data_IF_086396575110
#
_entry.id   IF_086396575110
#
_cell.length_a   1.000
_cell.length_b   1.000
_cell.length_c   1.000
_cell.angle_alpha   90.00
_cell.angle_beta   90.00
_cell.angle_gamma   90.00
#
_symmetry.space_group_name_H-M   'P 1'
#
loop_
_entity.id
_entity.type
_entity.pdbx_description
1 polymer ?
#
# COMPACT_ATOMS: atom_id res chain seq x y z
N UNK A 1 0.52 -5.10 14.40
CA UNK A 1 -0.49 -5.22 14.05
C UNK A 1 -1.38 -5.24 12.97
N UNK A 2 -2.39 -6.31 12.94
CA UNK A 2 -3.22 -6.65 11.35
C UNK A 2 -4.79 -5.99 11.44
N UNK A 3 -4.60 -5.59 10.78
CA UNK A 3 -6.56 -4.94 10.65
C UNK A 3 -7.05 -5.61 9.24
N UNK A 4 -8.31 -5.59 9.00
CA UNK A 4 -9.30 -6.26 8.09
C UNK A 4 -10.24 -5.44 7.86
N UNK A 5 -10.21 -4.31 6.45
CA UNK A 5 -11.32 -3.80 6.12
C UNK A 5 -11.88 -4.21 5.07
N UNK A 6 -12.71 -4.59 5.41
CA UNK A 6 -13.55 -5.09 3.90
C UNK A 6 -12.76 -6.16 3.46
N UNK A 7 -12.37 -5.92 2.02
CA UNK A 7 -11.67 -6.53 1.47
C UNK A 7 -9.84 -6.46 1.14
N UNK A 8 -9.49 -4.95 1.66
CA UNK A 8 -8.18 -4.85 2.23
C UNK A 8 -8.18 -5.20 3.84
N UNK A 9 -6.12 -5.46 3.36
CA UNK A 9 -5.58 -5.81 4.80
C UNK A 9 -4.82 -4.15 4.79
N UNK A 10 -4.30 -4.62 6.35
CA UNK A 10 -3.64 -3.13 6.40
C UNK A 10 -2.46 -4.12 7.84
N UNK A 11 -1.33 -3.83 7.69
CA UNK A 11 -0.32 -4.30 8.51
C UNK A 11 0.17 -3.18 8.82
N UNK A 12 0.62 -2.81 9.98
CA UNK A 12 1.50 -2.05 10.60
C UNK A 12 2.85 -3.03 11.67
N UNK A 13 3.81 -3.33 10.89
CA UNK A 13 4.71 -4.32 11.22
C UNK A 13 6.53 -3.47 12.01
N UNK A 14 6.82 -3.98 13.05
CA UNK A 14 7.77 -3.80 12.87
C UNK A 14 9.36 -4.73 12.30
N UNK A 15 10.00 -4.35 11.41
CA UNK A 15 11.28 -5.34 10.58
C UNK A 15 12.32 -4.18 10.45
N UNK A 16 13.37 -4.67 11.20
CA UNK A 16 14.79 -4.41 10.56
C UNK A 16 14.77 -2.60 11.57
N UNK A 17 14.30 -2.76 12.48
CA UNK A 17 14.39 -1.57 13.35
C UNK A 17 13.44 -0.25 13.01
N UNK A 18 12.38 -0.55 11.87
CA UNK A 18 11.42 0.45 11.25
C UNK A 18 10.11 0.07 11.67
N UNK A 19 9.20 1.06 11.69
CA UNK A 19 8.00 0.36 11.68
C UNK A 19 7.42 0.47 10.05
N UNK A 20 6.74 -0.07 9.64
CA UNK A 20 6.34 -0.55 8.26
C UNK A 20 4.95 -0.43 8.51
N UNK A 21 3.88 0.34 7.70
CA UNK A 21 2.85 0.57 6.72
C UNK A 21 2.54 -0.45 5.55
N UNK A 22 1.85 -1.12 5.57
CA UNK A 22 1.29 -2.25 4.73
C UNK A 22 0.31 -1.87 4.49
N UNK A 23 -0.78 -1.32 3.15
CA UNK A 23 -1.99 -2.02 3.07
C UNK A 23 -1.98 -2.76 1.44
N UNK A 24 -3.12 -3.79 1.47
CA UNK A 24 -3.31 -4.62 0.22
C UNK A 24 -4.75 -4.92 0.07
N UNK A 25 -4.99 -5.16 -1.24
CA UNK A 25 -6.25 -6.03 -1.14
C UNK A 25 -6.18 -7.85 -1.99
N UNK A 26 -6.87 -8.81 -1.10
CA UNK A 26 -6.86 -9.89 -1.10
C UNK A 26 -7.89 -10.54 -2.01
N UNK A 27 -7.86 -11.65 -2.25
CA UNK A 27 -8.77 -12.74 -2.79
C UNK A 27 -9.00 -12.38 -4.26
N UNK A 28 -8.42 -11.58 -5.09
CA UNK A 28 -8.34 -11.29 -6.24
C UNK A 28 -6.86 -11.90 -6.98
N UNK A 29 -6.81 -12.93 -8.24
CA UNK A 29 -5.95 -12.52 -8.68
C UNK A 29 -5.40 -11.45 -9.44
N UNK A 30 -4.47 -11.15 -10.02
CA UNK A 30 -3.29 -9.91 -10.48
C UNK A 30 -2.33 -10.35 -11.23
N UNK A 31 -2.16 -10.18 -12.36
CA UNK A 31 -1.36 -10.19 -13.58
C UNK A 31 0.12 -8.93 -13.04
N UNK A 32 1.21 -9.58 -14.01
CA UNK A 32 2.09 -8.85 -13.91
C UNK A 32 1.75 -7.22 -14.42
N UNK A 33 1.04 -7.21 -15.81
CA UNK A 33 0.31 -6.00 -16.25
C UNK A 33 -0.52 -5.45 -14.96
N UNK A 34 -1.17 -5.83 -14.56
CA UNK A 34 -1.49 -5.14 -13.30
C UNK A 34 -0.70 -4.13 -12.28
N UNK A 35 0.71 -5.01 -11.95
CA UNK A 35 1.88 -4.53 -11.05
C UNK A 35 2.38 -3.34 -12.20
N UNK A 36 2.28 -3.11 -12.97
CA UNK A 36 3.08 -2.60 -14.40
C UNK A 36 2.21 -0.74 -14.01
N UNK A 37 0.45 -1.48 -14.38
CA UNK A 37 0.14 -0.60 -13.99
C UNK A 37 0.33 0.52 -12.76
N UNK A 38 0.39 0.08 -11.56
CA UNK A 38 0.23 0.41 -10.24
C UNK A 38 1.95 1.42 -10.57
N UNK A 39 3.00 0.55 -11.19
CA UNK A 39 3.96 1.41 -11.28
C UNK A 39 4.15 2.59 -11.96
N UNK A 40 3.37 2.52 -12.69
CA UNK A 40 3.18 3.98 -13.86
C UNK A 40 2.08 5.03 -13.20
N UNK A 41 1.47 4.20 -12.35
CA UNK A 41 0.51 5.41 -11.77
C UNK A 41 1.25 5.97 -10.75
N UNK A 42 2.20 5.49 -10.23
CA UNK A 42 3.06 6.07 -9.12
C UNK A 42 3.56 7.33 -9.05
N UNK A 43 3.41 8.36 -8.15
CA UNK A 43 3.99 9.98 -7.66
C UNK A 43 4.43 9.74 -6.86
N UNK A 44 5.86 9.90 -6.92
CA UNK A 44 6.13 10.33 -5.01
C UNK A 44 5.75 11.35 -4.71
N UNK A 45 5.20 12.60 -4.78
CA UNK A 45 4.86 13.79 -4.67
C UNK A 45 3.68 13.41 -3.54
N UNK A 46 2.21 12.70 -4.53
CA UNK A 46 1.86 11.76 -3.61
C UNK A 46 1.77 10.86 -2.32
N UNK A 47 2.66 10.78 -2.03
CA UNK A 47 3.07 9.94 -0.78
C UNK A 47 4.25 10.73 0.27
N UNK A 48 3.98 12.19 -0.07
CA UNK A 48 4.83 12.91 0.84
C UNK A 48 6.49 12.81 0.82
N UNK A 49 7.06 12.32 -0.41
CA UNK A 49 8.40 11.73 -0.27
C UNK A 49 8.77 10.41 -0.03
N UNK A 50 8.06 9.78 0.43
CA UNK A 50 8.00 8.49 1.41
C UNK A 50 7.89 7.55 0.16
N UNK A 51 9.22 6.92 -0.25
CA UNK A 51 8.56 5.25 -1.14
C UNK A 51 8.36 4.53 -0.63
N UNK A 52 7.73 3.69 -2.00
CA UNK A 52 6.63 2.72 -1.90
C UNK A 52 7.18 1.78 -2.40
N UNK A 53 6.90 0.37 -2.17
CA UNK A 53 7.19 -0.87 -2.33
C UNK A 53 5.97 -1.41 -2.75
N UNK A 54 5.83 -1.80 -3.77
CA UNK A 54 3.85 -2.43 -4.16
C UNK A 54 4.95 -4.40 -5.23
N UNK A 55 4.28 -5.19 -4.42
CA UNK A 55 4.34 -6.68 -4.43
C UNK A 55 3.05 -7.05 -5.19
N UNK A 56 3.27 -8.16 -5.74
CA UNK A 56 2.43 -8.82 -6.76
C UNK A 56 2.51 -10.30 -6.19
N UNK A 57 1.40 -10.78 -5.10
CA UNK A 57 0.96 -11.81 -4.48
C UNK A 57 0.67 -12.74 -4.58
N UNK A 58 0.76 -14.02 -4.77
CA UNK A 58 -0.34 -15.32 -4.81
C UNK A 58 -1.75 -14.74 -4.70
N UNK A 59 -1.77 -14.05 -2.86
CA UNK A 59 -2.74 -13.63 -2.28
C UNK A 59 -3.34 -12.21 -2.85
N UNK A 60 -2.65 -11.94 -3.28
CA UNK A 60 -3.24 -10.49 -4.00
C UNK A 60 -2.49 -9.06 -4.44
N UNK A 61 -2.43 -7.79 -3.91
CA UNK A 61 -1.41 -7.04 -4.77
C UNK A 61 -1.47 -6.28 -3.23
N UNK A 62 0.19 -5.45 -2.64
CA UNK A 62 0.48 -4.83 -1.45
C UNK A 62 1.22 -3.85 -1.99
N UNK A 63 1.01 -2.62 -1.14
CA UNK A 63 1.98 -1.67 -0.97
C UNK A 63 2.15 -1.60 0.10
N UNK A 64 3.68 -1.19 0.15
CA UNK A 64 4.33 -1.11 1.76
C UNK A 64 4.99 0.68 1.91
N UNK A 65 5.38 0.89 2.61
CA UNK A 65 6.34 2.03 2.81
C UNK A 65 6.90 1.62 4.44
N UNK A 66 8.38 2.93 4.41
CA UNK A 66 8.50 3.13 6.00
C UNK A 66 9.01 4.52 6.02
N UNK A 67 7.63 5.22 6.58
CA UNK A 67 7.73 6.44 6.89
C UNK A 67 9.10 7.11 7.91
N UNK A 68 9.34 8.25 7.62
CA UNK A 68 10.76 8.56 8.61
C UNK A 68 10.10 8.31 10.28
N UNK A 69 11.02 8.21 10.89
CA UNK A 69 10.55 7.71 12.61
C UNK A 69 10.27 9.05 12.90
N UNK A 70 10.64 10.37 12.67
CA UNK A 70 9.74 11.65 13.08
C UNK A 70 8.45 11.65 12.32
N UNK A 71 8.00 11.00 11.74
CA UNK A 71 6.54 11.46 10.84
C UNK A 71 5.69 11.39 11.89
N UNK A 72 4.84 12.57 12.77
CA UNK A 72 3.42 12.55 12.92
C UNK A 72 2.25 11.38 12.41
N UNK A 73 1.50 10.97 13.82
CA UNK A 73 0.27 10.14 13.11
C UNK A 73 -0.50 10.93 11.66
N UNK A 74 -0.32 11.78 11.76
CA UNK A 74 -1.53 12.02 10.25
C UNK A 74 -0.71 11.95 9.08
N UNK A 75 0.31 11.80 9.24
CA UNK A 75 1.54 11.65 7.78
C UNK A 75 1.27 10.00 7.91
N UNK A 76 1.26 9.31 8.76
CA UNK A 76 0.67 7.71 8.35
C UNK A 76 -0.41 7.61 7.61
N UNK A 77 -1.63 8.31 8.46
CA UNK A 77 -2.81 7.72 8.02
C UNK A 77 -2.96 8.63 6.66
N UNK A 78 -2.52 9.52 6.02
CA UNK A 78 -2.19 10.17 4.96
C UNK A 78 -1.55 9.08 3.60
N UNK A 79 -0.51 8.29 4.51
CA UNK A 79 0.24 7.01 3.40
C UNK A 79 -0.26 6.35 3.16
N UNK A 80 -1.65 5.59 4.27
CA UNK A 80 -2.60 4.62 4.37
C UNK A 80 -3.60 5.52 3.54
N UNK A 81 -4.44 6.20 3.20
CA UNK A 81 -5.40 7.01 2.21
C UNK A 81 -4.43 6.59 1.01
N UNK A 82 -3.32 7.13 0.61
CA UNK A 82 -2.53 7.73 -0.64
C UNK A 82 -2.30 5.80 -1.24
N UNK A 83 -1.93 4.96 -0.25
CA UNK A 83 -1.47 3.56 -0.42
C UNK A 83 -3.26 2.69 -1.16
N UNK A 84 -4.22 3.18 -0.27
CA UNK A 84 -5.42 2.77 -0.32
C UNK A 84 -5.74 3.51 -1.92
N UNK A 85 -5.82 4.58 -2.20
CA UNK A 85 -6.26 5.64 -3.66
C UNK A 85 -5.20 4.90 -4.89
N UNK A 86 -4.25 4.40 -4.53
CA UNK A 86 -3.32 3.45 -5.90
C UNK A 86 -3.81 2.03 -6.04
N UNK A 87 -4.44 1.65 -4.82
CA UNK A 87 -4.66 -0.24 -4.93
C UNK A 87 -5.88 -0.01 -5.44
N UNK A 88 -7.11 1.19 -5.52
CA UNK A 88 -8.46 1.07 -6.38
C UNK A 88 -8.00 1.61 -7.77
N UNK A 89 -6.96 1.58 -8.37
CA UNK A 89 -7.12 1.80 -9.61
C UNK A 89 -6.30 0.25 -10.60
N UNK A 90 -6.83 -0.98 -9.54
CA UNK A 90 -6.63 -2.04 -10.02
C UNK A 90 -8.07 -2.36 -10.44
N UNK A 91 -8.12 -3.25 -11.39
CA UNK A 91 -9.53 -3.77 -12.26
C UNK A 91 -10.25 -4.05 -11.57
N UNK A 92 -11.22 -3.30 -10.76
CA UNK A 92 -12.21 -4.37 -10.25
C UNK A 92 -12.55 -4.33 -8.46
N UNK A 93 -11.45 -3.20 -8.06
CA UNK A 93 -11.28 -2.24 -6.88
C UNK A 93 -12.31 -1.20 -6.62
N UNK A 94 -13.04 -0.77 -7.63
CA UNK A 94 -13.71 0.13 -7.91
C UNK A 94 -15.38 -0.20 -7.08
N UNK A 95 -16.03 0.36 -6.14
CA UNK A 95 -16.86 0.63 -4.83
C UNK A 95 -16.57 2.01 -4.45
#
# INVERSE_FOLDING_TARGET
MEWQIGQRLVFLEWRNGRLLLTSGVQHRRYHLEDLLLLQRSWQLERFNGVPQRIYLLKMGMMVSCSPPVSSGAECWFQLYQQQCALLRRLPGEYR
#
